data_IF_557661224782
#
_entry.id   IF_557661224782
#
_cell.length_a   1.000
_cell.length_b   1.000
_cell.length_c   1.000
_cell.angle_alpha   90.00
_cell.angle_beta   90.00
_cell.angle_gamma   90.00
#
_symmetry.space_group_name_H-M   'P 1'
#
loop_
_entity.id
_entity.type
_entity.pdbx_description
1 polymer ?
#
# COMPACT_ATOMS: atom_id res chain seq x y z
N UNK A 1 -5.53 9.52 0.48
CA UNK A 1 -5.32 8.30 0.34
C UNK A 1 -5.54 7.36 0.95
N UNK A 2 -5.92 6.08 0.49
CA UNK A 2 -6.12 4.76 0.94
C UNK A 2 -4.70 3.60 0.69
N UNK A 3 -4.91 2.85 1.46
CA UNK A 3 -3.86 1.94 2.03
C UNK A 3 -5.03 0.60 2.25
N UNK A 4 -4.35 -0.55 1.12
CA UNK A 4 -4.61 -1.54 0.80
C UNK A 4 -3.58 -2.95 2.03
N UNK A 5 -3.75 -3.39 2.67
CA UNK A 5 -2.65 -4.20 3.46
C UNK A 5 -3.31 -5.42 3.53
N UNK A 6 -1.79 -6.54 3.26
CA UNK A 6 -2.16 -8.16 2.91
C UNK A 6 -1.09 -8.63 3.40
N UNK A 7 -0.96 -9.93 4.17
CA UNK A 7 0.29 -10.68 4.05
C UNK A 7 0.11 -11.69 3.29
N UNK A 8 1.20 -11.83 2.72
CA UNK A 8 1.74 -12.96 2.03
C UNK A 8 2.60 -14.18 2.32
N UNK A 9 3.11 -15.17 1.31
CA UNK A 9 4.00 -16.36 2.06
C UNK A 9 5.21 -16.31 0.92
N UNK A 10 5.06 -15.55 -0.45
CA UNK A 10 6.50 -15.88 -1.05
C UNK A 10 6.61 -14.47 -1.81
N UNK A 11 7.56 -13.77 -1.51
CA UNK A 11 8.66 -12.94 -2.02
C UNK A 11 8.78 -13.10 -3.44
N UNK A 12 9.33 -14.32 -4.03
CA UNK A 12 9.17 -14.58 -5.46
C UNK A 12 7.78 -14.03 -6.39
N UNK A 13 7.21 -14.42 -5.71
CA UNK A 13 5.40 -14.45 -6.47
C UNK A 13 5.55 -12.58 -6.18
N UNK A 14 5.50 -11.84 -5.15
CA UNK A 14 5.36 -10.58 -4.64
C UNK A 14 6.32 -10.03 -5.75
N UNK A 15 7.77 -10.13 -5.64
CA UNK A 15 8.71 -9.21 -6.46
C UNK A 15 8.27 -9.00 -8.02
N UNK A 16 7.79 -10.00 -8.05
CA UNK A 16 7.49 -10.50 -9.82
C UNK A 16 6.31 -9.64 -10.19
N UNK A 17 5.35 -9.99 -8.99
CA UNK A 17 3.96 -8.43 -9.41
C UNK A 17 4.12 -7.01 -9.07
N UNK A 18 4.95 -6.79 -7.92
CA UNK A 18 5.36 -5.46 -7.88
C UNK A 18 6.47 -4.84 -9.40
N UNK A 19 7.32 -5.25 -9.62
CA UNK A 19 7.81 -4.94 -10.87
C UNK A 19 7.27 -5.44 -12.35
N UNK A 20 6.10 -5.75 -12.26
CA UNK A 20 4.94 -6.18 -13.66
C UNK A 20 6.07 -7.28 -14.16
N UNK A 21 6.68 -8.08 -14.27
CA UNK A 21 7.48 -8.81 -15.01
C UNK A 21 6.57 -9.57 -16.00
N UNK A 22 5.31 -9.98 -15.84
CA UNK A 22 4.76 -10.60 -16.62
C UNK A 22 3.46 -9.62 -17.26
N UNK A 23 3.81 -8.68 -17.17
CA UNK A 23 3.19 -7.58 -18.21
C UNK A 23 4.27 -6.29 -18.34
N UNK A 24 5.44 -6.44 -18.92
CA UNK A 24 6.27 -5.34 -19.12
C UNK A 24 5.29 -4.26 -20.85
N UNK A 25 5.50 -3.14 -20.24
CA UNK A 25 5.02 -1.91 -20.79
C UNK A 25 3.67 -1.34 -19.64
N UNK A 26 3.03 -1.87 -18.98
CA UNK A 26 2.76 -1.13 -17.72
C UNK A 26 2.83 -0.02 -17.08
N UNK A 27 4.73 -0.12 -16.61
CA UNK A 27 5.36 0.94 -15.85
C UNK A 27 5.39 0.22 -14.57
N UNK A 28 6.17 0.26 -14.18
CA UNK A 28 6.73 -0.30 -13.06
C UNK A 28 8.40 0.70 -13.07
N UNK A 29 8.05 1.47 -11.48
CA UNK A 29 9.43 2.02 -11.43
C UNK A 29 9.68 2.31 -9.99
N UNK A 30 11.05 1.19 -9.80
CA UNK A 30 11.49 1.51 -8.05
C UNK A 30 12.06 3.01 -7.51
N UNK A 31 11.07 3.36 -6.70
CA UNK A 31 11.42 4.92 -5.88
C UNK A 31 12.22 4.48 -5.01
N UNK A 32 12.81 3.71 -4.10
CA UNK A 32 13.43 3.17 -2.76
C UNK A 32 13.51 2.11 -2.56
N UNK A 33 14.23 1.83 -1.69
CA UNK A 33 14.81 0.06 -1.29
C UNK A 33 15.37 0.56 0.00
N UNK A 34 15.72 -0.83 0.96
CA UNK A 34 16.71 -0.91 1.38
C UNK A 34 16.60 -2.71 1.97
N UNK A 35 17.88 -2.62 2.02
CA UNK A 35 18.72 -4.15 2.50
C UNK A 35 18.31 -5.14 1.21
N UNK A 36 17.37 -4.61 0.29
CA UNK A 36 17.26 -5.48 -1.26
C UNK A 36 18.32 -5.17 -2.50
N UNK A 37 18.23 -5.87 -3.29
CA UNK A 37 18.90 -5.22 -5.22
C UNK A 37 17.26 -4.97 -5.71
N UNK A 38 17.26 -4.08 -7.17
CA UNK A 38 16.17 -4.21 -7.59
C UNK A 38 16.79 -3.90 -8.93
N UNK A 39 17.75 -4.71 -9.36
CA UNK A 39 17.69 -4.91 -10.92
C UNK A 39 16.72 -6.29 -11.46
N UNK A 40 16.31 -6.58 -10.43
CA UNK A 40 15.41 -7.64 -11.33
C UNK A 40 14.78 -8.45 -9.80
N UNK A 41 13.78 -9.12 -10.22
CA UNK A 41 12.53 -9.48 -8.88
C UNK A 41 13.08 -10.85 -8.59
N UNK A 42 13.46 -11.64 -9.56
CA UNK A 42 14.54 -12.94 -8.70
C UNK A 42 15.35 -12.46 -8.08
N UNK A 43 16.64 -11.02 -8.17
CA UNK A 43 17.32 -11.03 -6.98
C UNK A 43 16.71 -10.20 -5.93
N UNK A 44 16.14 -9.30 -6.24
CA UNK A 44 14.95 -8.83 -4.66
C UNK A 44 14.32 -9.69 -4.14
N UNK A 45 13.53 -10.47 -4.94
CA UNK A 45 13.15 -12.31 -3.62
C UNK A 45 13.92 -12.41 -3.05
N UNK A 46 15.13 -12.94 -3.68
CA UNK A 46 16.61 -13.84 -3.21
C UNK A 46 16.84 -13.05 -2.09
N UNK A 47 17.28 -11.92 -1.96
CA UNK A 47 17.21 -10.64 -0.67
C UNK A 47 16.51 -10.84 0.19
N UNK A 48 15.33 -10.72 0.00
CA UNK A 48 14.44 -11.08 1.04
C UNK A 48 14.41 -12.33 1.63
N UNK A 49 14.59 -13.28 1.08
CA UNK A 49 14.32 -14.89 1.17
C UNK A 49 15.80 -14.75 1.92
N UNK A 50 16.61 -14.25 1.83
CA UNK A 50 17.62 -14.66 2.90
C UNK A 50 17.63 -14.53 4.36
N UNK A 51 17.09 -12.97 4.27
CA UNK A 51 16.45 -12.52 5.93
C UNK A 51 15.40 -13.31 6.30
N UNK A 52 14.44 -13.79 5.57
CA UNK A 52 13.32 -14.65 6.01
C UNK A 52 13.60 -15.92 6.58
N UNK A 53 15.17 -16.60 5.84
CA UNK A 53 15.27 -17.74 6.53
C UNK A 53 15.82 -17.57 8.20
N UNK A 54 16.06 -16.56 8.59
CA UNK A 54 16.04 -16.64 10.27
C UNK A 54 15.13 -17.12 10.96
N UNK A 55 13.56 -17.20 10.18
CA UNK A 55 12.43 -17.35 10.94
C UNK A 55 11.58 -18.42 10.27
N UNK A 56 12.26 -19.63 9.59
CA UNK A 56 11.54 -20.72 8.81
C UNK A 56 9.86 -20.91 9.12
N UNK A 57 9.77 -20.91 10.39
CA UNK A 57 8.26 -21.22 11.06
C UNK A 57 7.31 -19.91 10.61
N UNK A 58 7.64 -18.58 9.95
CA UNK A 58 6.53 -17.81 10.05
C UNK A 58 6.48 -17.96 8.47
N UNK A 59 5.09 -18.58 8.09
CA UNK A 59 4.49 -18.99 7.02
C UNK A 59 3.96 -17.72 6.03
N UNK A 60 3.59 -16.66 6.64
CA UNK A 60 3.31 -15.37 5.86
C UNK A 60 4.45 -14.24 6.09
N UNK A 61 5.31 -14.11 5.44
CA UNK A 61 6.72 -13.34 5.82
C UNK A 61 6.56 -12.07 5.21
N UNK A 62 5.41 -11.97 4.17
CA UNK A 62 5.65 -10.78 3.41
C UNK A 62 4.49 -9.88 3.84
N UNK A 63 4.66 -8.65 4.06
CA UNK A 63 3.89 -7.41 3.78
C UNK A 63 3.84 -6.81 2.80
N UNK A 64 2.39 -6.98 2.02
CA UNK A 64 2.54 -6.16 1.10
C UNK A 64 1.37 -5.09 1.37
N UNK A 65 1.90 -3.79 0.80
CA UNK A 65 0.79 -2.52 1.35
C UNK A 65 0.71 -1.72 -0.24
N UNK A 66 -0.52 -1.68 -0.71
CA UNK A 66 -0.74 -0.73 -1.98
C UNK A 66 -1.43 0.44 -1.27
N UNK A 67 -0.39 1.16 -1.83
CA UNK A 67 -1.30 2.89 -1.11
C UNK A 67 -1.31 3.72 -2.85
N UNK A 68 -3.22 4.17 -2.57
CA UNK A 68 -3.51 4.85 -3.82
C UNK A 68 -3.75 6.15 -3.39
N UNK A 69 -3.59 7.09 -4.42
CA UNK A 69 -3.90 8.64 -4.19
C UNK A 69 -5.34 9.05 -5.12
N UNK A 70 -5.82 10.33 -4.51
CA UNK A 70 -6.81 11.03 -5.38
C UNK A 70 -6.17 11.48 -6.94
N UNK A 71 -6.88 11.47 -7.76
CA UNK A 71 -6.20 11.95 -8.86
C UNK A 71 -5.74 13.38 -9.37
N UNK A 72 -6.29 14.04 -8.20
CA UNK A 72 -6.05 14.93 -8.20
C UNK A 72 -4.66 15.76 -7.37
N UNK A 73 -4.08 15.13 -7.15
CA UNK A 73 -3.09 14.44 -6.58
C UNK A 73 -1.49 14.14 -7.09
N UNK A 74 -2.06 14.04 -8.34
CA UNK A 74 -0.64 13.33 -9.11
C UNK A 74 0.17 14.09 -9.67
N UNK A 75 0.46 15.74 -9.69
CA UNK A 75 1.32 16.69 -9.65
C UNK A 75 2.38 16.54 -8.93
N UNK A 76 1.72 16.68 -6.98
CA UNK A 76 2.46 16.65 -5.81
C UNK A 76 3.03 15.72 -5.37
N UNK A 77 3.12 14.07 -6.30
CA UNK A 77 3.51 13.10 -6.02
C UNK A 77 4.43 12.57 -6.92
N UNK A 78 5.54 13.31 -6.61
CA UNK A 78 6.70 12.90 -7.63
C UNK A 78 7.59 11.80 -7.00
N UNK A 79 8.07 11.12 -7.31
CA UNK A 79 8.53 10.21 -7.44
C UNK A 79 9.45 9.99 -5.85
N UNK A 80 10.05 11.87 -5.46
CA UNK A 80 10.65 11.66 -4.20
C UNK A 80 9.55 11.88 -3.42
N UNK A 81 8.52 12.69 -3.25
CA UNK A 81 7.80 12.82 -2.36
C UNK A 81 7.24 11.56 -1.99
N UNK A 82 6.81 10.71 -3.34
CA UNK A 82 6.70 9.12 -2.80
C UNK A 82 6.98 8.37 -2.17
N UNK A 83 8.54 8.49 -2.34
CA UNK A 83 9.61 7.60 -1.49
C UNK A 83 9.62 8.03 -0.20
N UNK A 84 9.24 9.40 0.13
CA UNK A 84 9.04 9.92 1.51
C UNK A 84 7.99 9.60 2.43
N UNK A 85 7.01 9.57 1.17
CA UNK A 85 5.52 8.88 2.19
C UNK A 85 5.66 7.42 2.07
N UNK A 86 6.51 6.65 1.86
CA UNK A 86 6.29 5.29 2.09
C UNK A 86 7.33 4.60 3.45
N UNK A 87 8.63 5.67 3.42
CA UNK A 87 9.16 5.61 4.78
C UNK A 87 8.73 6.21 6.17
N UNK A 88 7.44 7.15 6.35
CA UNK A 88 6.99 7.91 6.87
C UNK A 88 5.66 7.14 7.54
N UNK A 89 4.89 6.06 6.44
CA UNK A 89 4.62 5.12 6.44
C UNK A 89 5.00 3.71 6.87
N UNK A 90 5.98 3.27 6.69
CA UNK A 90 6.55 2.20 7.37
C UNK A 90 6.46 2.69 9.39
N UNK A 91 7.33 3.54 9.14
CA UNK A 91 7.73 4.62 10.77
C UNK A 91 6.17 4.21 11.35
N UNK A 92 4.78 5.19 11.04
CA UNK A 92 4.03 4.98 11.38
C UNK A 92 3.15 3.74 11.80
N UNK A 93 3.61 2.45 10.79
CA UNK A 93 3.01 1.29 10.89
C UNK A 93 3.93 0.58 12.13
N UNK A 94 5.13 1.31 12.46
CA UNK A 94 6.06 1.18 14.10
C UNK A 94 6.89 -0.16 13.10
N UNK A 95 7.48 -0.11 11.90
CA UNK A 95 8.30 -0.43 11.35
C UNK A 95 9.48 0.55 11.04
N UNK A 96 10.52 0.06 11.63
CA UNK A 96 11.97 0.33 11.63
C UNK A 96 12.56 0.42 10.28
N UNK A 97 12.47 1.39 9.18
CA UNK A 97 12.71 1.25 7.84
C UNK A 97 14.75 0.92 8.12
N UNK A 98 15.42 1.33 8.85
CA UNK A 98 16.55 1.16 8.69
C UNK A 98 17.35 -0.53 9.47
N UNK A 99 15.96 -1.40 10.28
CA UNK A 99 16.12 -2.52 10.90
C UNK A 99 15.55 -3.39 9.85
N UNK A 100 14.55 -3.17 8.68
CA UNK A 100 13.48 -4.22 7.90
C UNK A 100 13.83 -3.67 6.93
N UNK A 101 13.84 -4.82 6.15
CA UNK A 101 14.09 -4.89 4.81
C UNK A 101 12.88 -4.46 3.62
N UNK A 102 12.80 -3.63 2.82
CA UNK A 102 11.58 -3.70 2.18
C UNK A 102 12.44 -2.63 0.51
N UNK A 103 10.84 -2.54 -0.28
CA UNK A 103 11.20 -1.82 -1.76
C UNK A 103 9.70 -0.95 -1.68
N UNK A 104 9.67 0.07 -2.45
CA UNK A 104 8.48 0.94 -2.33
C UNK A 104 8.81 0.78 -4.18
N UNK A 105 7.50 0.40 -5.03
CA UNK A 105 7.39 0.31 -6.33
C UNK A 105 6.23 1.49 -6.81
N UNK A 106 6.25 2.35 -7.59
CA UNK A 106 5.53 3.18 -8.09
C UNK A 106 4.91 2.30 -9.31
N UNK A 107 3.32 2.26 -9.47
CA UNK A 107 2.66 1.80 -11.20
C UNK A 107 1.97 2.81 -11.89
N UNK A 108 2.72 3.00 -13.41
CA UNK A 108 1.74 3.54 -13.98
C UNK A 108 0.80 3.04 -14.79
N UNK A 109 0.18 2.07 -14.46
CA UNK A 109 -1.33 0.76 -15.23
C UNK A 109 -2.66 1.70 -14.73
N UNK A 110 -2.49 2.44 -13.92
CA UNK A 110 -3.96 3.31 -13.80
C UNK A 110 -4.13 4.64 -14.10
N UNK A 111 -5.17 5.05 -14.03
CA UNK A 111 -5.75 6.76 -13.73
C UNK A 111 -4.68 7.43 -12.19
N UNK A 112 -5.21 6.47 -11.11
CA UNK A 112 -5.05 7.08 -10.10
C UNK A 112 -3.03 7.06 -9.93
N UNK A 113 -2.52 7.60 -9.19
CA UNK A 113 -1.18 7.43 -8.96
C UNK A 113 -1.14 6.71 -7.69
N UNK A 114 -0.40 5.68 -7.36
CA UNK A 114 -0.78 4.44 -6.66
C UNK A 114 0.96 3.70 -6.76
N UNK A 115 1.42 2.81 -5.42
CA UNK A 115 2.43 2.52 -5.19
C UNK A 115 2.52 1.28 -4.52
N UNK A 116 3.26 0.56 -4.70
CA UNK A 116 3.58 -1.06 -3.56
C UNK A 116 4.71 -0.62 -2.63
N UNK A 117 4.21 -1.22 -1.39
CA UNK A 117 5.70 -1.39 -0.59
C UNK A 117 5.21 -3.11 -0.07
N UNK A 118 6.90 -3.28 -0.71
CA UNK A 118 7.01 -5.07 0.04
C UNK A 118 7.48 -4.63 0.89
N UNK A 119 7.59 -5.47 2.49
CA UNK A 119 8.17 -5.51 3.30
C UNK A 119 8.43 -6.96 4.52
N UNK A 120 9.80 -6.90 4.50
CA UNK A 120 9.96 -8.52 5.22
C UNK A 120 9.28 -8.20 6.39
N UNK A 121 8.72 -9.42 6.98
CA UNK A 121 8.24 -9.22 8.96
C UNK A 121 8.73 -10.19 9.17
N UNK A 122 10.42 -10.29 8.68
CA UNK A 122 11.40 -10.39 9.38
C UNK A 122 12.57 -9.66 9.15
N UNK A 123 12.37 -9.00 10.40
CA UNK A 123 13.69 -7.79 10.74
C UNK A 123 15.39 -8.56 10.33
N UNK A 124 16.08 -7.31 10.49
CA UNK A 124 17.56 -7.46 10.51
C UNK A 124 18.09 -8.34 11.73
N UNK A 125 17.49 -8.56 12.67
CA UNK A 125 17.95 -8.88 14.15
C UNK A 125 16.89 -10.39 13.72
N UNK A 126 16.48 -10.89 13.23
CA UNK A 126 15.59 -12.29 12.98
C UNK A 126 14.22 -12.39 13.36
N UNK A 127 13.74 -10.53 14.22
CA UNK A 127 12.41 -10.79 14.81
C UNK A 127 11.29 -10.86 13.69
N UNK A 128 10.09 -11.18 14.66
CA UNK A 128 8.51 -10.99 13.80
C UNK A 128 7.92 -9.56 13.71
N UNK A 129 8.24 -8.81 12.45
CA UNK A 129 7.34 -7.76 12.55
C UNK A 129 5.91 -7.62 12.56
N UNK A 130 4.91 -7.65 13.21
CA UNK A 130 3.78 -7.82 13.69
C UNK A 130 2.49 -7.38 12.95
N UNK A 131 2.17 -7.88 12.55
CA UNK A 131 0.65 -7.49 11.42
C UNK A 131 -0.40 -7.32 12.41
N UNK A 132 -0.55 -7.84 13.32
CA UNK A 132 -1.36 -7.53 14.99
C UNK A 132 -2.09 -6.17 14.09
N UNK A 133 -3.53 -5.98 14.07
CA UNK A 133 -4.16 -4.67 13.68
C UNK A 133 -3.52 -4.06 12.57
N UNK A 134 -2.98 -4.37 12.15
CA UNK A 134 -2.24 -3.65 10.85
C UNK A 134 -3.09 -3.01 10.21
N UNK A 135 -4.13 -3.20 9.53
CA UNK A 135 -5.22 -2.79 8.46
C UNK A 135 -5.46 -1.38 9.51
N UNK A 136 -5.93 -1.70 10.89
CA UNK A 136 -6.44 -0.09 11.50
C UNK A 136 -5.10 0.80 11.48
N UNK A 137 -4.03 0.12 12.22
CA UNK A 137 -2.52 0.85 11.89
C UNK A 137 -2.58 1.87 10.72
N UNK A 138 -2.52 1.22 9.53
CA UNK A 138 -2.57 1.59 8.06
C UNK A 138 -4.12 2.45 7.63
N UNK A 139 -5.08 2.64 8.23
CA UNK A 139 -5.66 3.57 8.37
C UNK A 139 -5.68 4.63 8.82
N UNK A 140 -5.02 4.48 10.28
CA UNK A 140 -4.80 5.79 11.15
C UNK A 140 -3.18 6.72 10.48
N UNK A 141 -2.36 5.91 9.79
CA UNK A 141 -0.91 6.64 9.53
C UNK A 141 -1.82 6.82 8.18
N UNK A 142 -2.58 6.54 7.31
CA UNK A 142 -2.66 7.10 5.98
C UNK A 142 -3.38 8.51 6.40
N UNK A 143 -4.59 8.87 7.80
CA UNK A 143 -4.80 10.57 8.17
C UNK A 143 -3.68 11.01 8.37
N UNK A 144 -2.79 10.72 8.67
CA UNK A 144 -2.03 11.20 9.69
C UNK A 144 -0.73 11.92 8.54
N UNK A 145 -0.38 11.14 7.56
CA UNK A 145 -0.03 11.19 5.90
C UNK A 145 -0.55 12.30 5.56
N UNK A 146 -1.58 12.18 4.79
CA UNK A 146 -2.24 13.38 4.59
C UNK A 146 -2.47 14.38 5.18
N UNK A 147 -2.35 14.36 6.39
CA UNK A 147 -2.39 15.57 7.27
C UNK A 147 -1.12 16.54 6.94
N UNK A 148 0.08 15.75 7.22
CA UNK A 148 1.40 16.37 7.11
C UNK A 148 1.80 16.37 5.75
N UNK A 149 1.56 15.79 5.11
CA UNK A 149 1.68 16.29 3.19
C UNK A 149 0.84 17.78 2.50
N UNK A 150 -0.29 17.74 3.62
CA UNK A 150 -1.24 18.97 2.90
C UNK A 150 -2.25 18.04 1.43
N UNK A 151 -2.16 16.96 1.60
CA UNK A 151 -2.78 15.81 0.85
C UNK A 151 -4.36 16.39 0.99
N UNK A 152 -5.06 15.59 -0.33
CA UNK A 152 -6.34 15.79 0.01
C UNK A 152 -6.56 14.45 1.12
N UNK A 153 -7.88 14.88 1.82
CA UNK A 153 -8.42 13.72 2.59
C UNK A 153 -9.25 13.12 1.87
N UNK A 154 -9.01 11.43 1.28
CA UNK A 154 -9.73 10.88 0.69
C UNK A 154 -11.00 10.35 1.25
N UNK A 155 -11.46 10.66 2.38
CA UNK A 155 -12.78 10.27 3.13
C UNK A 155 -13.49 11.60 2.30
N UNK A 156 -12.97 12.62 2.43
CA UNK A 156 -13.62 13.75 2.27
C UNK A 156 -14.00 13.94 0.60
N UNK A 157 -13.18 13.14 -0.15
CA UNK A 157 -13.48 13.10 -2.06
C UNK A 157 -14.32 12.50 -2.10
N UNK A 158 -14.81 11.07 -1.65
CA UNK A 158 -15.61 10.19 -1.74
C UNK A 158 -17.05 10.78 -1.20
N UNK A 159 -17.03 11.33 -0.13
CA UNK A 159 -18.30 11.95 0.05
C UNK A 159 -19.07 13.10 -0.68
N UNK A 160 -17.68 14.14 -1.38
CA UNK A 160 -18.10 14.59 -2.80
C UNK A 160 -18.65 14.44 -3.84
N UNK A 161 -18.28 13.36 -4.31
CA UNK A 161 -18.26 12.69 -5.31
C UNK A 161 -19.63 11.61 -5.59
N UNK A 162 -19.89 11.33 -4.02
CA UNK A 162 -21.22 10.62 -3.72
C UNK A 162 -22.32 11.70 -3.55
N UNK A 163 -22.32 13.17 -3.39
CA UNK A 163 -23.04 13.61 -3.89
C UNK A 163 -23.38 14.20 -5.34
N UNK A 164 -22.96 14.46 -5.86
CA UNK A 164 -22.69 14.93 -7.81
C UNK A 164 -23.15 13.61 -8.15
N UNK A 165 -22.96 11.89 -8.23
CA UNK A 165 -23.46 10.59 -8.92
C UNK A 165 -24.57 10.17 -8.17
N UNK A 166 -25.28 10.52 -7.09
CA UNK A 166 -26.08 10.26 -6.11
C UNK A 166 -25.39 9.33 -5.69
N UNK A 167 -26.54 8.21 -4.47
CA UNK A 167 -26.03 7.33 -3.42
C UNK A 167 -26.42 6.21 -4.41
N UNK A 168 -25.23 4.96 -3.86
CA UNK A 168 -25.16 3.62 -4.15
C UNK A 168 -26.71 2.96 -3.37
N UNK A 169 -27.24 1.56 -4.12
CA UNK A 169 -28.05 1.64 -3.14
C UNK A 169 -27.63 0.04 -1.68
N UNK A 170 -26.36 0.20 -1.41
CA UNK A 170 -26.24 0.63 0.42
C UNK A 170 -26.06 2.00 1.10
N UNK A 171 -26.09 3.06 0.36
CA UNK A 171 -26.06 4.43 0.58
C UNK A 171 -27.19 4.55 0.99
N UNK A 172 -28.10 3.97 -0.03
CA UNK A 172 -29.63 4.00 -0.05
C UNK A 172 -30.54 3.37 1.43
N UNK A 173 -29.80 2.08 1.35
CA UNK A 173 -30.56 1.49 2.62
C UNK A 173 -29.72 1.49 3.91
N UNK A 174 -29.02 2.83 4.12
CA UNK A 174 -28.38 3.21 5.07
C UNK A 174 -29.15 3.84 6.16
N UNK A 175 -30.25 4.14 7.34
CA UNK A 175 -30.79 4.72 8.21
C UNK A 175 -29.94 5.19 9.06
N UNK A 176 -29.07 4.89 9.92
CA UNK A 176 -28.20 5.11 10.33
C UNK A 176 -27.23 6.58 10.45
N UNK A 177 -26.49 7.36 11.23
CA UNK A 177 -25.22 8.08 11.08
C UNK A 177 -24.18 7.07 10.67
N UNK A 178 -24.23 6.21 11.34
CA UNK A 178 -22.89 4.98 11.53
C UNK A 178 -22.85 4.18 10.37
N UNK A 179 -24.33 4.19 9.97
CA UNK A 179 -24.34 3.48 8.32
C UNK A 179 -23.97 4.01 7.25
N UNK A 180 -24.31 5.44 7.25
CA UNK A 180 -24.30 6.78 6.35
C UNK A 180 -22.58 6.63 6.31
N UNK A 181 -21.86 6.51 7.24
CA UNK A 181 -20.70 6.67 6.81
C UNK A 181 -20.05 5.30 6.61
N UNK A 182 -20.73 4.55 7.09
CA UNK A 182 -19.90 3.31 6.82
C UNK A 182 -20.25 3.02 5.39
N UNK A 183 -21.30 3.70 4.66
CA UNK A 183 -21.52 3.26 2.75
C UNK A 183 -20.32 4.21 2.16
N UNK A 184 -20.50 5.64 2.59
CA UNK A 184 -19.91 6.31 2.12
C UNK A 184 -17.86 6.24 1.69
N UNK A 185 -18.04 5.41 2.66
CA UNK A 185 -16.18 4.85 3.01
C UNK A 185 -16.44 3.62 1.95
N UNK A 186 -17.46 2.99 1.94
CA UNK A 186 -16.89 1.56 1.04
C UNK A 186 -17.21 1.96 -0.39
N UNK A 187 -17.93 2.99 -1.08
CA UNK A 187 -17.90 3.31 -2.19
C UNK A 187 -16.72 4.45 -2.35
N UNK A 188 -15.94 5.21 -1.87
CA UNK A 188 -14.85 5.79 -2.20
C UNK A 188 -13.70 4.52 -1.98
N UNK A 189 -13.57 3.15 -1.48
CA UNK A 189 -12.91 2.42 -1.05
C UNK A 189 -13.24 1.97 -2.27
N UNK A 190 -13.69 1.65 -2.93
CA UNK A 190 -14.11 0.74 -4.44
C UNK A 190 -13.70 1.47 -5.74
N UNK A 191 -13.82 2.74 -5.60
CA UNK A 191 -13.07 3.37 -6.46
C UNK A 191 -12.01 3.54 -6.74
N UNK A 192 -11.47 3.83 -5.82
CA UNK A 192 -9.66 3.31 -5.34
C UNK A 192 -9.52 2.28 -5.37
N UNK A 193 -9.94 1.20 -4.53
CA UNK A 193 -9.70 -0.20 -4.22
C UNK A 193 -9.84 -1.35 -5.51
N UNK A 194 -10.20 -0.37 -6.59
CA UNK A 194 -10.61 -0.75 -8.14
C UNK A 194 -8.94 -0.58 -8.31
N UNK A 195 -8.18 0.35 -8.07
CA UNK A 195 -7.54 0.80 -9.02
C UNK A 195 -6.23 -0.11 -7.96
N UNK A 196 -6.48 -0.88 -7.04
CA UNK A 196 -5.95 -1.80 -6.13
C UNK A 196 -6.17 -3.12 -6.10
N UNK A 197 -7.01 -3.26 -7.30
CA UNK A 197 -8.01 -4.53 -7.23
C UNK A 197 -7.25 -5.65 -8.14
N UNK A 198 -6.08 -5.73 -8.45
CA UNK A 198 -5.08 -7.06 -8.09
C UNK A 198 -3.56 -7.09 -7.46
N UNK A 199 -4.07 -6.43 -6.27
CA UNK A 199 -2.89 -7.25 -5.32
C UNK A 199 -2.40 -8.53 -5.79
N UNK A 200 -1.76 -9.17 -5.84
CA UNK A 200 -1.37 -10.59 -6.03
C UNK A 200 -2.14 -11.57 -4.94
N UNK A 201 -2.53 -12.60 -5.26
CA UNK A 201 -3.09 -13.47 -4.27
C UNK A 201 -2.41 -14.35 -3.39
#
# INVERSE_FOLDING_TARGET
MIGKVKVNQSFGAMCAYVLQEKAPGKGAEVLAAHGVRTDSAAHMAADFDAVRAMRPGLGKAVLHVALAFPVEEKEKLTNEVMGRIAQDYLKGLRIDPENTQWAVVRHQDKTHPHMHLVVNRVDLDGQTVSDQFIRSRSVDVCKGIEQDYGLIVADQVGHRQAREIGPTPKQQQATTPKEQQSADWSRARQEIGRALSYTAG
#
